data_IF_493814445608
#
_entry.id   IF_493814445608
#
_cell.length_a   1.000
_cell.length_b   1.000
_cell.length_c   1.000
_cell.angle_alpha   90.00
_cell.angle_beta   90.00
_cell.angle_gamma   90.00
#
_symmetry.space_group_name_H-M   'P 1'
#
loop_
_entity.id
_entity.type
_entity.pdbx_description
1 polymer ?
#
# COMPACT_ATOMS: atom_id res chain seq x y z
N UNK A 1 -14.91 -20.64 -55.98
CA UNK A 1 -16.69 -20.33 -56.39
C UNK A 1 -17.09 -21.43 -56.00
N UNK A 2 -18.19 -20.66 -54.87
CA UNK A 2 -19.46 -21.33 -54.11
C UNK A 2 -20.60 -21.83 -54.77
N UNK A 3 -21.06 -23.30 -54.76
CA UNK A 3 -22.12 -23.50 -55.41
C UNK A 3 -22.96 -23.74 -54.12
N UNK A 4 -24.64 -23.25 -54.52
CA UNK A 4 -25.45 -23.27 -53.64
C UNK A 4 -26.40 -24.50 -54.46
N UNK A 5 -26.61 -25.54 -53.67
CA UNK A 5 -27.73 -26.08 -53.83
C UNK A 5 -28.47 -26.48 -52.47
N UNK A 6 -29.80 -26.00 -52.05
CA UNK A 6 -31.17 -25.77 -51.71
C UNK A 6 -31.42 -27.37 -51.48
N UNK A 7 -31.96 -27.74 -50.03
CA UNK A 7 -32.88 -28.88 -50.24
C UNK A 7 -33.86 -28.34 -49.04
N UNK A 8 -34.79 -27.95 -49.33
CA UNK A 8 -36.07 -28.10 -48.23
C UNK A 8 -36.55 -29.65 -47.67
N UNK A 9 -36.81 -29.77 -46.53
CA UNK A 9 -37.82 -30.53 -45.92
C UNK A 9 -38.53 -30.42 -44.74
N UNK A 10 -39.51 -30.24 -44.92
CA UNK A 10 -40.57 -29.84 -43.78
C UNK A 10 -41.58 -30.72 -43.06
N UNK A 11 -41.74 -30.95 -41.73
CA UNK A 11 -42.72 -31.41 -41.08
C UNK A 11 -42.49 -33.29 -40.35
N UNK A 12 -42.72 -33.31 -39.56
CA UNK A 12 -43.65 -33.92 -38.68
C UNK A 12 -43.98 -33.84 -37.40
N UNK A 13 -44.28 -32.75 -36.67
CA UNK A 13 -44.68 -32.63 -35.46
C UNK A 13 -45.57 -34.10 -34.70
N UNK A 14 -45.47 -34.60 -33.47
CA UNK A 14 -46.23 -34.89 -32.77
C UNK A 14 -46.08 -34.66 -31.22
N UNK A 15 -47.13 -33.90 -30.69
CA UNK A 15 -47.61 -33.66 -29.42
C UNK A 15 -47.50 -34.55 -28.65
N UNK A 16 -47.59 -35.14 -27.52
CA UNK A 16 -47.78 -36.35 -26.69
C UNK A 16 -47.02 -36.14 -25.73
N UNK A 17 -47.47 -36.37 -24.26
CA UNK A 17 -47.63 -36.09 -22.55
C UNK A 17 -46.71 -35.53 -21.84
N UNK A 18 -47.31 -34.45 -21.49
CA UNK A 18 -46.87 -33.95 -20.18
C UNK A 18 -46.92 -35.71 -19.06
N UNK A 19 -45.87 -35.56 -18.13
CA UNK A 19 -45.71 -36.36 -16.96
C UNK A 19 -44.85 -35.33 -15.77
N UNK A 20 -46.03 -34.82 -14.93
CA UNK A 20 -44.91 -33.92 -13.94
C UNK A 20 -44.94 -34.72 -12.59
N UNK A 21 -43.51 -35.17 -12.47
CA UNK A 21 -43.19 -35.57 -11.13
C UNK A 21 -42.47 -34.58 -10.84
N UNK A 22 -42.83 -33.87 -9.46
CA UNK A 22 -42.18 -33.56 -8.48
C UNK A 22 -41.42 -34.79 -7.37
N UNK A 23 -39.89 -34.71 -7.10
CA UNK A 23 -39.64 -35.00 -5.87
C UNK A 23 -38.38 -34.68 -5.83
N UNK A 24 -38.10 -33.39 -5.11
CA UNK A 24 -37.14 -33.27 -3.71
C UNK A 24 -35.57 -33.36 -4.71
N UNK A 25 -34.65 -31.66 -4.80
CA UNK A 25 -34.35 -31.42 -3.61
C UNK A 25 -33.23 -31.64 -2.96
N UNK A 26 -32.08 -31.45 -3.18
CA UNK A 26 -30.49 -31.57 -3.49
C UNK A 26 -29.85 -30.80 -4.18
N UNK A 27 -29.64 -28.98 -3.68
CA UNK A 27 -28.74 -28.47 -4.40
C UNK A 27 -27.64 -28.43 -4.88
N UNK A 28 -27.23 -28.17 -5.87
CA UNK A 28 -25.85 -28.89 -6.58
C UNK A 28 -24.78 -27.65 -5.55
N UNK A 29 -23.94 -28.32 -5.82
CA UNK A 29 -22.45 -27.77 -5.15
C UNK A 29 -22.08 -26.73 -5.99
N UNK A 30 -21.10 -26.00 -5.07
CA UNK A 30 -20.51 -25.16 -4.28
C UNK A 30 -20.79 -23.48 -4.37
N UNK A 31 -21.61 -22.89 -3.50
CA UNK A 31 -20.68 -21.24 -3.43
C UNK A 31 -20.25 -20.78 -1.95
N UNK A 32 -18.86 -20.88 -2.17
CA UNK A 32 -18.47 -20.13 -1.08
C UNK A 32 -18.27 -18.67 -1.66
N UNK A 33 -19.55 -18.28 -0.35
CA UNK A 33 -19.95 -16.88 -0.59
C UNK A 33 -18.68 -15.67 -1.09
N UNK A 34 -18.33 -15.46 -1.91
CA UNK A 34 -17.15 -14.71 -2.58
C UNK A 34 -18.29 -13.71 -2.96
N UNK A 35 -18.43 -12.81 -1.79
CA UNK A 35 -19.21 -11.12 -1.50
C UNK A 35 -19.04 -10.80 -0.23
N UNK A 36 -18.31 -11.02 0.31
CA UNK A 36 -17.92 -9.65 0.92
C UNK A 36 -17.22 -8.93 0.54
N UNK A 37 -17.23 -7.51 -0.06
CA UNK A 37 -16.52 -6.98 -0.63
C UNK A 37 -14.92 -7.66 -0.60
N UNK A 38 -14.05 -7.81 -1.14
CA UNK A 38 -12.36 -7.78 -1.30
C UNK A 38 -12.36 -6.60 -0.46
N UNK A 39 -12.08 -6.01 0.70
CA UNK A 39 -11.36 -4.63 1.33
C UNK A 39 -9.99 -5.73 0.87
N UNK A 40 -9.44 -4.55 0.12
CA UNK A 40 -7.95 -4.35 -0.58
C UNK A 40 -7.38 -4.72 0.94
N UNK A 41 -7.08 -5.56 1.60
CA UNK A 41 -5.53 -5.81 2.61
C UNK A 41 -5.24 -3.87 2.83
N UNK A 42 -5.45 -3.45 4.23
CA UNK A 42 -4.66 -2.10 3.96
C UNK A 42 -3.90 -2.17 4.38
N UNK A 43 -2.76 -3.02 4.45
CA UNK A 43 -1.64 -3.41 4.36
C UNK A 43 -1.03 -4.76 3.36
N UNK A 44 0.26 -3.98 2.92
CA UNK A 44 0.95 -4.57 1.69
C UNK A 44 1.27 -6.02 2.25
N UNK A 45 1.26 -7.16 1.49
CA UNK A 45 1.78 -8.53 1.41
C UNK A 45 3.04 -8.39 3.03
N UNK A 46 3.14 -8.80 3.93
CA UNK A 46 4.06 -8.75 4.82
C UNK A 46 5.42 -8.80 3.95
N UNK A 47 5.39 -10.23 3.51
CA UNK A 47 6.47 -10.62 3.07
C UNK A 47 7.53 -9.94 2.31
N UNK A 48 6.71 -8.80 1.44
CA UNK A 48 7.10 -8.47 0.20
C UNK A 48 8.03 -6.77 1.08
N UNK A 49 7.47 -6.65 2.15
CA UNK A 49 7.84 -5.33 2.67
C UNK A 49 8.71 -5.57 4.00
N UNK A 50 9.19 -6.74 4.54
CA UNK A 50 10.30 -7.16 5.55
C UNK A 50 11.47 -6.39 5.15
N UNK A 51 12.37 -5.69 6.51
CA UNK A 51 11.59 -6.20 7.29
C UNK A 51 10.73 -5.02 8.20
N UNK A 52 10.02 -4.08 7.54
CA UNK A 52 9.15 -3.14 7.97
C UNK A 52 7.91 -3.97 8.25
N UNK A 53 7.14 -3.70 9.15
CA UNK A 53 5.93 -3.82 9.93
C UNK A 53 4.90 -2.60 9.17
N UNK A 54 3.87 -3.23 8.81
CA UNK A 54 2.33 -2.29 8.68
C UNK A 54 0.91 -2.61 9.17
N UNK A 55 0.40 -1.82 10.06
CA UNK A 55 -0.42 -1.70 11.25
C UNK A 55 -1.37 -0.71 10.89
N UNK A 56 -2.64 -1.29 11.21
CA UNK A 56 -3.94 -0.46 10.87
C UNK A 56 -4.31 -0.38 12.72
N UNK A 57 -4.58 1.26 12.93
CA UNK A 57 -5.03 1.51 14.03
C UNK A 57 -7.08 1.27 13.89
N UNK A 58 -7.82 1.68 14.97
CA UNK A 58 -8.80 1.48 15.45
C UNK A 58 -9.44 2.51 14.23
N UNK A 59 -9.22 3.32 13.98
CA UNK A 59 -9.80 4.22 12.82
C UNK A 59 -9.19 4.23 11.78
N UNK A 60 -8.77 3.00 11.15
CA UNK A 60 -8.32 2.78 10.02
C UNK A 60 -7.40 3.69 9.38
N UNK A 61 -6.28 4.16 10.58
CA UNK A 61 -4.86 4.68 10.01
C UNK A 61 -4.23 3.75 9.96
N UNK A 62 -3.58 3.69 8.73
CA UNK A 62 -2.18 2.87 8.27
C UNK A 62 -0.90 3.68 8.96
N UNK A 63 -0.07 2.66 9.44
CA UNK A 63 1.20 2.96 9.96
C UNK A 63 2.67 2.02 9.52
N UNK A 64 3.58 2.36 8.96
CA UNK A 64 4.68 1.76 9.09
C UNK A 64 5.55 1.47 10.30
N UNK A 65 6.17 1.01 10.21
CA UNK A 65 7.49 0.93 11.23
C UNK A 65 8.36 -0.08 10.58
N UNK A 66 9.61 1.01 10.05
CA UNK A 66 10.85 0.07 9.51
C UNK A 66 11.99 0.89 10.73
N UNK A 67 12.12 0.32 11.44
CA UNK A 67 13.11 0.61 12.78
C UNK A 67 13.93 -0.86 12.67
N UNK A 68 13.59 -1.58 12.11
CA UNK A 68 14.61 -2.95 11.74
C UNK A 68 15.13 -2.50 10.47
N UNK A 69 15.27 -1.90 9.36
CA UNK A 69 16.03 -1.63 7.86
C UNK A 69 17.27 -1.80 8.58
N UNK A 70 18.31 -2.63 7.86
CA UNK A 70 19.89 -2.42 8.01
C UNK A 70 20.51 -2.19 6.94
N UNK A 71 19.55 -1.40 5.92
CA UNK A 71 20.33 -0.36 4.70
C UNK A 71 19.55 0.75 4.27
N UNK A 72 20.04 1.58 3.52
CA UNK A 72 19.10 2.50 2.69
C UNK A 72 18.38 1.48 1.72
N UNK A 73 18.86 1.01 1.37
CA UNK A 73 18.67 -0.04 -0.21
C UNK A 73 17.29 -0.70 0.61
N UNK A 74 17.41 -1.28 1.87
CA UNK A 74 16.59 -2.27 1.92
C UNK A 74 15.31 -1.19 2.63
N UNK A 75 15.51 -0.28 2.88
CA UNK A 75 14.07 0.74 3.23
C UNK A 75 13.95 1.07 1.54
N UNK A 76 14.62 1.26 0.63
CA UNK A 76 14.34 1.29 -0.57
C UNK A 76 13.60 0.78 -0.90
N UNK A 77 14.14 -0.97 -1.38
CA UNK A 77 13.26 -1.72 -1.61
C UNK A 77 12.10 -1.98 -1.10
N UNK A 78 11.60 -2.18 0.20
CA UNK A 78 10.29 -1.97 0.61
C UNK A 78 9.14 -0.74 0.09
N UNK A 79 9.60 -0.14 -0.23
CA UNK A 79 8.63 0.88 -1.05
C UNK A 79 8.44 0.69 -2.44
N UNK A 80 9.52 -0.25 -2.83
CA UNK A 80 9.36 -0.92 -4.27
C UNK A 80 7.73 -2.17 -4.25
N UNK A 81 8.23 -2.73 -3.17
CA UNK A 81 6.46 -3.41 -3.23
C UNK A 81 5.52 -3.11 -3.13
N UNK A 82 4.11 -3.92 -4.16
CA UNK A 82 2.76 -3.37 -4.32
C UNK A 82 2.38 -3.27 -3.65
N UNK A 83 2.28 -1.95 -3.07
CA UNK A 83 1.15 -1.23 -2.22
C UNK A 83 -0.31 -0.93 -2.50
N UNK A 84 -0.83 -1.32 -1.84
CA UNK A 84 -2.21 -1.57 -2.39
C UNK A 84 -3.25 0.14 -2.19
N UNK A 85 -2.63 0.54 -1.48
CA UNK A 85 -2.99 2.42 -0.66
C UNK A 85 -1.09 2.96 -0.48
N UNK A 86 -1.15 4.26 -1.43
CA UNK A 86 0.11 5.00 -1.33
C UNK A 86 0.13 5.55 -0.22
N UNK A 87 -1.29 6.18 0.68
CA UNK A 87 -0.77 7.16 1.82
C UNK A 87 -1.45 6.15 2.86
N UNK A 88 -0.43 7.02 4.29
CA UNK A 88 0.17 6.44 4.67
C UNK A 88 -0.39 7.61 5.98
N UNK A 89 -0.59 7.38 7.46
CA UNK A 89 -0.84 7.95 8.31
C UNK A 89 0.79 8.15 8.67
N UNK A 90 1.47 7.26 9.21
CA UNK A 90 3.06 7.53 9.65
C UNK A 90 3.95 6.45 9.56
N UNK A 91 5.10 7.43 9.08
CA UNK A 91 6.12 6.24 9.04
C UNK A 91 6.80 6.48 10.12
N UNK A 92 7.63 5.45 11.25
CA UNK A 92 8.04 5.53 12.11
C UNK A 92 9.64 4.37 11.67
N UNK A 93 10.50 5.29 12.23
CA UNK A 93 11.98 4.85 12.33
C UNK A 93 12.87 4.99 13.84
N UNK A 94 12.46 4.17 14.79
CA UNK A 94 12.96 4.59 16.01
C UNK A 94 14.61 3.16 16.48
N UNK A 95 15.44 3.57 17.19
CA UNK A 95 16.06 3.27 17.85
C UNK A 95 16.99 2.65 16.82
N UNK A 96 17.32 2.75 15.19
CA UNK A 96 17.75 1.99 14.08
C UNK A 96 19.37 2.64 14.11
N UNK A 97 20.22 1.40 13.90
CA UNK A 97 21.55 2.10 14.17
C UNK A 97 22.25 1.52 12.78
N UNK A 98 21.36 1.44 11.49
CA UNK A 98 22.02 1.39 10.09
C UNK A 98 21.59 2.36 9.04
N UNK A 99 20.72 3.26 9.55
CA UNK A 99 19.88 4.07 8.26
C UNK A 99 20.57 5.22 8.41
N UNK A 100 21.48 5.93 7.85
CA UNK A 100 22.24 7.21 7.92
C UNK A 100 21.97 8.68 6.75
N UNK A 101 21.45 7.53 5.83
CA UNK A 101 20.47 8.66 4.87
C UNK A 101 19.29 8.57 4.73
N UNK A 102 18.17 9.46 4.43
CA UNK A 102 16.78 9.31 3.78
C UNK A 102 16.73 9.56 2.74
N UNK A 103 17.65 8.58 1.63
CA UNK A 103 17.47 9.27 -0.11
C UNK A 103 16.66 9.28 -0.37
N UNK A 104 16.37 10.42 -1.45
CA UNK A 104 15.87 10.58 -2.90
C UNK A 104 15.08 9.65 -3.22
N UNK A 105 13.62 9.59 -3.12
CA UNK A 105 12.58 8.64 -3.37
C UNK A 105 13.00 6.89 -3.03
N UNK A 106 13.61 7.06 -1.43
CA UNK A 106 13.21 6.15 -0.85
C UNK A 106 12.19 5.75 -0.24
N UNK A 107 10.99 6.44 -0.67
CA UNK A 107 9.77 6.30 -0.27
C UNK A 107 8.86 5.98 -1.38
N UNK A 108 9.72 5.42 -2.60
CA UNK A 108 8.79 5.08 -3.53
C UNK A 108 7.91 6.24 -4.13
N UNK A 109 6.43 5.62 -4.15
CA UNK A 109 5.30 6.82 -4.43
C UNK A 109 4.52 6.96 -3.15
N UNK A 110 4.66 6.58 -2.19
CA UNK A 110 3.71 6.68 -0.79
C UNK A 110 3.90 8.02 -0.33
N UNK A 111 2.75 8.27 0.28
CA UNK A 111 2.61 9.43 1.20
C UNK A 111 3.11 8.77 2.74
N UNK A 112 3.29 10.27 3.29
CA UNK A 112 2.83 10.11 4.89
C UNK A 112 2.27 11.64 5.72
N UNK A 113 1.77 11.75 6.61
CA UNK A 113 0.87 12.50 7.10
C UNK A 113 2.07 13.12 8.25
N UNK A 114 2.77 11.80 8.91
CA UNK A 114 3.84 11.97 9.94
C UNK A 114 4.79 10.95 9.63
N UNK A 115 5.88 11.96 10.06
CA UNK A 115 7.00 10.92 9.56
C UNK A 115 8.15 11.35 11.21
N UNK A 116 8.22 10.13 11.94
CA UNK A 116 9.17 10.27 12.90
C UNK A 116 10.08 9.01 12.90
N UNK A 117 11.17 10.33 13.15
CA UNK A 117 12.82 9.48 13.11
C UNK A 117 13.22 9.46 14.72
N UNK A 118 13.82 8.45 15.36
CA UNK A 118 13.38 8.96 17.24
C UNK A 118 14.83 7.88 17.79
N UNK A 119 16.10 8.34 17.54
CA UNK A 119 16.67 7.65 19.01
C UNK A 119 17.71 6.88 17.85
N UNK A 120 18.20 7.45 16.28
CA UNK A 120 18.82 6.48 15.82
C UNK A 120 19.62 7.07 15.15
N UNK A 121 20.53 6.95 13.85
CA UNK A 121 21.82 7.46 13.84
C UNK A 121 21.48 8.10 12.36
N UNK A 122 20.31 8.38 12.36
CA UNK A 122 19.96 9.59 10.51
C UNK A 122 21.15 10.88 10.72
N UNK A 123 21.85 11.21 9.26
CA UNK A 123 22.06 11.95 9.39
C UNK A 123 22.05 13.17 8.35
N UNK A 124 21.44 12.57 7.19
CA UNK A 124 20.65 13.48 6.03
C UNK A 124 19.52 12.84 6.03
N UNK A 125 18.80 13.93 5.56
CA UNK A 125 17.41 13.43 4.78
C UNK A 125 17.87 14.48 2.94
N UNK A 126 17.83 13.73 2.14
CA UNK A 126 18.24 14.12 1.22
C UNK A 126 16.90 15.12 0.45
N UNK A 127 17.22 16.09 -0.19
CA UNK A 127 15.96 17.02 -1.21
C UNK A 127 15.18 15.71 -2.26
N UNK A 128 13.94 15.65 -1.92
CA UNK A 128 13.03 15.04 -2.85
C UNK A 128 12.46 13.75 -2.07
N UNK A 129 13.34 13.79 -0.77
CA UNK A 129 13.46 12.39 0.01
C UNK A 129 11.61 12.00 0.17
N UNK A 130 11.03 13.37 0.40
CA UNK A 130 9.83 13.39 1.18
C UNK A 130 8.84 14.02 -0.10
N UNK A 131 8.95 14.24 -1.06
CA UNK A 131 8.67 14.86 -2.38
C UNK A 131 6.70 14.61 -2.29
N UNK A 132 6.67 13.39 -2.03
CA UNK A 132 5.01 12.53 -2.29
C UNK A 132 4.28 13.00 -1.44
N UNK A 133 4.84 13.56 -0.05
CA UNK A 133 4.47 14.33 1.08
C UNK A 133 3.61 15.67 1.30
N UNK A 134 4.42 16.63 -0.07
CA UNK A 134 4.48 17.70 0.34
C UNK A 134 3.01 18.52 0.74
N UNK A 135 2.18 17.93 0.00
CA UNK A 135 0.65 18.23 0.42
C UNK A 135 -0.23 17.22 1.73
N UNK A 136 0.53 16.56 2.39
CA UNK A 136 -0.19 16.00 3.48
C UNK A 136 0.79 16.09 4.68
N UNK A 137 2.08 15.84 4.69
CA UNK A 137 2.37 15.78 5.83
C UNK A 137 2.09 17.07 6.97
N UNK A 138 1.86 16.82 8.05
CA UNK A 138 1.57 17.46 8.98
C UNK A 138 2.55 17.83 10.22
N UNK A 139 3.70 16.64 10.37
CA UNK A 139 4.21 16.74 11.02
C UNK A 139 6.30 15.41 11.06
N UNK A 140 6.98 16.44 11.02
CA UNK A 140 8.07 16.00 11.05
C UNK A 140 8.89 16.09 12.20
N UNK A 141 9.10 14.92 12.70
CA UNK A 141 9.73 14.92 13.86
C UNK A 141 11.10 13.84 14.01
N UNK A 142 11.99 14.55 13.58
CA UNK A 142 13.47 13.61 13.64
C UNK A 142 14.48 14.13 14.96
N UNK A 143 14.44 13.44 15.70
CA UNK A 143 14.94 13.83 17.10
C UNK A 143 15.66 12.97 17.71
N UNK A 144 17.13 13.40 18.90
CA UNK A 144 17.93 12.12 18.68
C UNK A 144 18.76 11.22 17.91
N UNK A 145 19.31 11.79 16.95
CA UNK A 145 19.69 11.45 15.66
C UNK A 145 21.09 12.47 16.12
N UNK A 146 21.70 12.13 14.57
CA UNK A 146 22.91 12.61 14.01
C UNK A 146 22.94 13.57 12.80
N UNK A 147 21.67 13.96 12.65
CA UNK A 147 21.18 15.03 11.60
C UNK A 147 22.12 16.30 11.31
N UNK A 148 22.69 16.60 10.23
CA UNK A 148 23.75 17.34 9.94
C UNK A 148 22.92 17.98 8.57
N UNK A 149 22.17 17.38 7.76
CA UNK A 149 21.65 18.17 6.76
C UNK A 149 19.94 17.48 6.56
N UNK A 150 19.61 18.76 6.53
CA UNK A 150 17.77 18.69 5.91
C UNK A 150 17.73 19.16 5.04
N UNK A 151 16.53 19.53 4.12
CA UNK A 151 16.48 20.21 2.88
C UNK A 151 15.25 21.52 3.06
N UNK A 152 15.67 22.61 3.58
CA UNK A 152 15.19 23.51 4.23
C UNK A 152 14.50 24.07 3.21
N UNK A 153 15.13 24.28 1.85
CA UNK A 153 14.98 24.56 1.00
C UNK A 153 13.47 24.31 0.28
N UNK A 154 13.07 23.31 0.52
CA UNK A 154 11.70 22.34 0.16
C UNK A 154 10.71 22.71 1.39
N UNK A 155 10.84 23.29 2.60
CA UNK A 155 9.71 23.44 3.65
C UNK A 155 8.61 24.70 2.98
N UNK A 156 8.74 25.20 1.93
CA UNK A 156 7.65 25.95 1.27
C UNK A 156 6.77 25.13 0.70
N UNK A 157 6.95 23.89 0.08
CA UNK A 157 6.54 22.91 -0.26
C UNK A 157 5.60 22.04 0.18
N UNK A 158 5.86 22.17 1.67
CA UNK A 158 5.13 21.39 2.61
C UNK A 158 3.49 22.14 2.87
N UNK A 159 2.69 22.45 1.64
CA UNK A 159 1.51 23.11 2.11
C UNK A 159 0.28 22.81 3.45
N UNK A 160 0.87 21.69 4.37
CA UNK A 160 -0.12 21.08 5.22
C UNK A 160 0.87 21.07 6.77
N UNK A 161 2.47 21.57 6.49
CA UNK A 161 3.09 21.20 7.71
C UNK A 161 2.74 22.23 9.01
N UNK A 162 2.47 21.41 10.05
CA UNK A 162 2.35 22.24 11.53
C UNK A 162 3.34 22.03 12.47
N UNK A 163 4.32 20.96 12.02
CA UNK A 163 5.18 20.93 13.10
C UNK A 163 6.70 20.23 12.55
N UNK A 164 7.78 20.90 12.78
CA UNK A 164 8.67 20.25 12.88
C UNK A 164 9.85 20.73 13.85
N UNK A 165 10.72 19.34 14.10
CA UNK A 165 11.08 19.24 15.55
C UNK A 165 12.08 17.80 14.98
N UNK A 166 13.36 19.08 15.08
CA UNK A 166 14.79 18.79 14.85
C UNK A 166 15.98 18.47 16.09
N UNK A 167 15.36 19.01 17.37
CA UNK A 167 15.99 18.40 18.22
C UNK A 167 17.06 17.61 18.89
N UNK A 168 18.15 17.82 19.51
CA UNK A 168 18.91 17.01 19.88
C UNK A 168 19.54 16.33 18.61
N UNK A 169 20.03 16.69 17.64
CA UNK A 169 21.16 16.28 16.55
C UNK A 169 22.46 16.68 16.75
N UNK A 170 23.22 15.87 17.20
CA UNK A 170 24.77 16.26 17.40
C UNK A 170 25.50 15.10 16.85
#
# INVERSE_FOLDING_TARGET
>A
MLSYKKLLTVAFFPLIFCEARRVLGTDEIPSVQESRHARALPCPIPEDILPCTCSEDVDGAIDMDCSHVESEEQLARVFTATIPFPNFRRLVISQNTHLKSLQRGALGRTSFREIYVMGSVLQEVQEGALNNSHATLTDIRIYSNNLSDFPFQELPLFTSLLRLDLNHND
#
